data_IF_384221842497
#
_entry.id   IF_384221842497
#
_cell.length_a   1.000
_cell.length_b   1.000
_cell.length_c   1.000
_cell.angle_alpha   90.00
_cell.angle_beta   90.00
_cell.angle_gamma   90.00
#
_symmetry.space_group_name_H-M   'P 1'
#
loop_
_entity.id
_entity.type
_entity.pdbx_description
1 polymer ?
#
# COMPACT_ATOMS: atom_id res chain seq x y z
N UNK A 1 -13.72 23.33 29.46
CA UNK A 1 -13.15 23.10 28.45
C UNK A 1 -12.24 22.30 28.53
N UNK A 2 -12.38 21.23 27.55
CA UNK A 2 -12.28 19.91 27.44
C UNK A 2 -12.38 19.57 26.10
N UNK A 3 -13.42 20.00 25.63
CA UNK A 3 -14.04 19.60 23.73
C UNK A 3 -13.36 20.45 22.95
N UNK A 4 -12.33 22.05 23.26
CA UNK A 4 -11.51 22.54 22.81
C UNK A 4 -10.50 21.84 22.54
N UNK A 5 -9.68 21.25 23.40
CA UNK A 5 -9.05 20.39 23.07
C UNK A 5 -8.82 19.61 22.83
N UNK A 6 -10.11 18.45 22.55
CA UNK A 6 -10.43 17.35 21.76
C UNK A 6 -10.30 17.97 20.13
N UNK A 7 -11.11 18.94 20.24
CA UNK A 7 -11.24 19.07 18.55
C UNK A 7 -10.02 19.38 18.09
N UNK A 8 -9.08 20.35 18.36
CA UNK A 8 -7.89 20.55 17.94
C UNK A 8 -7.31 19.50 17.58
N UNK A 9 -6.91 18.22 18.42
CA UNK A 9 -5.96 17.30 18.26
C UNK A 9 -6.42 16.03 16.74
N UNK A 10 -7.75 16.59 16.70
CA UNK A 10 -8.41 15.97 15.43
C UNK A 10 -8.07 16.81 14.30
N UNK A 11 -7.57 17.83 14.17
CA UNK A 11 -6.97 18.90 13.44
C UNK A 11 -6.07 19.09 12.77
N UNK A 12 -5.02 18.26 14.22
CA UNK A 12 -3.63 18.38 14.03
C UNK A 12 -3.15 16.79 13.55
N UNK A 13 -4.15 15.74 13.95
CA UNK A 13 -3.94 14.33 13.39
C UNK A 13 -5.07 14.07 12.48
N UNK A 14 -4.85 14.07 11.06
CA UNK A 14 -5.69 13.50 10.02
C UNK A 14 -5.75 11.77 10.71
N UNK A 15 -7.32 11.27 10.20
CA UNK A 15 -6.94 9.85 10.34
C UNK A 15 -6.08 9.21 8.92
N UNK A 16 -5.28 9.79 8.57
CA UNK A 16 -4.56 9.81 7.53
C UNK A 16 -2.94 9.32 8.35
N UNK A 17 -2.83 9.62 9.43
CA UNK A 17 -1.69 9.03 10.61
C UNK A 17 -2.02 7.86 10.98
N UNK A 18 -3.61 7.59 11.01
CA UNK A 18 -3.40 6.14 11.36
C UNK A 18 -3.37 5.22 10.40
N UNK A 19 -3.96 5.99 9.27
CA UNK A 19 -3.55 5.35 7.68
C UNK A 19 -2.48 5.25 7.21
N UNK A 20 -1.66 5.62 7.48
CA UNK A 20 -0.18 5.56 7.07
C UNK A 20 0.65 4.33 7.69
N UNK A 21 0.42 4.39 9.29
CA UNK A 21 0.78 3.27 9.73
C UNK A 21 -0.27 2.05 9.66
N UNK A 22 -1.16 2.04 8.38
CA UNK A 22 -2.01 1.26 8.33
C UNK A 22 -1.39 0.84 6.41
N UNK A 23 -1.12 1.33 5.77
CA UNK A 23 -0.05 1.75 4.66
C UNK A 23 1.13 1.31 4.93
N UNK A 24 2.12 1.15 6.11
CA UNK A 24 2.92 0.55 6.15
C UNK A 24 3.41 -1.33 7.02
N UNK A 25 1.82 -1.16 7.28
CA UNK A 25 1.74 -2.55 7.74
C UNK A 25 1.00 -3.47 6.97
N UNK A 26 0.03 -2.57 5.71
CA UNK A 26 -0.10 -3.33 4.49
C UNK A 26 1.10 -3.84 3.75
N UNK A 27 2.17 -2.78 3.08
CA UNK A 27 3.37 -3.11 2.26
C UNK A 27 3.73 -4.77 3.03
N UNK A 28 4.11 -4.42 4.38
CA UNK A 28 5.06 -5.50 5.02
C UNK A 28 3.95 -6.94 5.17
N UNK A 29 2.78 -7.00 4.98
CA UNK A 29 2.08 -7.81 4.86
C UNK A 29 2.33 -8.38 3.37
N UNK A 30 2.09 -7.24 2.25
CA UNK A 30 2.03 -7.49 0.94
C UNK A 30 3.57 -8.54 0.87
N UNK A 31 4.22 -8.10 1.13
CA UNK A 31 5.97 -8.98 1.07
C UNK A 31 5.68 -9.87 1.68
N UNK A 32 5.41 -10.39 3.01
CA UNK A 32 5.14 -11.35 3.63
C UNK A 32 4.52 -12.44 2.39
N UNK A 33 3.23 -12.08 2.33
CA UNK A 33 2.33 -13.18 1.43
C UNK A 33 3.16 -13.17 -0.05
N UNK A 34 3.35 -12.38 -0.78
CA UNK A 34 4.57 -12.76 -1.70
C UNK A 34 5.89 -13.78 -1.15
N UNK A 35 6.64 -13.51 -0.34
CA UNK A 35 7.46 -14.80 0.03
C UNK A 35 6.78 -16.43 0.65
N UNK A 36 6.15 -16.02 0.64
CA UNK A 36 5.23 -17.68 1.48
C UNK A 36 3.85 -17.82 0.30
N UNK A 37 4.16 -17.47 -0.54
CA UNK A 37 3.62 -18.23 -2.22
C UNK A 37 2.30 -17.68 -2.09
N UNK A 38 1.80 -16.91 -1.19
CA UNK A 38 0.11 -16.25 -1.35
C UNK A 38 -0.16 -14.81 -2.46
N UNK A 39 0.13 -15.36 -3.35
CA UNK A 39 -0.14 -14.35 -4.52
C UNK A 39 -1.03 -13.71 -4.83
N UNK A 40 -2.06 -14.30 -4.89
CA UNK A 40 -3.28 -13.48 -4.56
C UNK A 40 -3.80 -12.36 -3.53
N UNK A 41 -3.01 -12.82 -2.43
CA UNK A 41 -3.32 -11.98 -0.84
C UNK A 41 -2.27 -11.03 -1.37
N UNK A 42 -1.18 -10.66 -1.95
CA UNK A 42 -0.43 -10.09 -1.82
C UNK A 42 -0.62 -8.83 -2.98
N UNK A 43 -1.16 -9.56 -4.32
CA UNK A 43 -1.48 -8.76 -5.37
C UNK A 43 -3.30 -7.85 -4.50
N UNK A 44 -3.82 -8.52 -3.91
CA UNK A 44 -4.65 -7.71 -3.42
C UNK A 44 -4.41 -6.61 -2.26
N UNK A 45 -3.45 -6.59 -1.52
CA UNK A 45 -2.72 -5.46 -0.95
C UNK A 45 -1.72 -4.35 -1.48
N UNK A 46 -1.24 -4.79 -2.62
CA UNK A 46 -0.50 -4.48 -3.37
C UNK A 46 -1.98 -3.15 -4.62
N UNK A 47 -2.62 -3.61 -4.52
CA UNK A 47 -3.99 -2.73 -5.66
C UNK A 47 -3.87 -2.01 -4.20
N UNK A 48 -4.70 -2.31 -3.05
CA UNK A 48 -4.97 -1.52 -1.92
C UNK A 48 -4.05 0.10 -1.83
N UNK A 49 -2.90 -0.51 -1.92
CA UNK A 49 -2.11 0.36 -1.52
C UNK A 49 -1.48 1.27 -2.81
N UNK A 50 -1.90 0.74 -3.73
CA UNK A 50 -1.61 1.84 -5.06
C UNK A 50 -2.86 2.45 -5.20
N UNK A 51 -4.07 2.62 -4.67
CA UNK A 51 -5.42 2.62 -4.99
C UNK A 51 -5.31 3.97 -3.35
N UNK A 52 -4.51 4.44 -2.88
CA UNK A 52 -4.22 5.63 -1.76
C UNK A 52 -2.79 6.18 -1.95
N UNK A 53 -2.95 7.84 -1.33
CA UNK A 53 -1.89 8.44 -1.50
C UNK A 53 -0.51 7.60 -0.75
N UNK A 54 0.46 6.86 -1.16
CA UNK A 54 1.06 6.25 -0.25
C UNK A 54 2.75 6.16 -0.83
N UNK A 55 3.38 5.60 -0.46
CA UNK A 55 5.00 5.62 -1.08
C UNK A 55 4.73 4.25 -1.71
N UNK A 56 4.43 3.41 -1.78
CA UNK A 56 4.36 1.79 -2.96
C UNK A 56 3.53 2.58 -4.48
N UNK A 57 4.64 2.41 -5.47
CA UNK A 57 4.16 3.25 -6.67
C UNK A 57 4.22 1.72 -7.73
N UNK A 58 3.96 1.50 -8.93
CA UNK A 58 4.18 0.95 -10.20
C UNK A 58 5.60 1.13 -10.58
N UNK A 59 6.36 2.24 -10.38
CA UNK A 59 7.82 2.12 -10.34
C UNK A 59 8.51 1.65 -9.33
N UNK A 60 7.97 1.59 -8.38
CA UNK A 60 9.16 0.88 -7.17
C UNK A 60 8.85 -0.48 -7.05
N UNK A 61 7.61 -1.30 -7.14
CA UNK A 61 7.57 -2.41 -7.75
C UNK A 61 7.92 -2.98 -8.62
N UNK A 62 8.43 -2.49 -9.77
CA UNK A 62 9.08 -2.81 -11.10
C UNK A 62 10.56 -2.35 -10.98
N UNK A 63 11.05 -2.10 -9.54
CA UNK A 63 12.42 -1.88 -9.77
C UNK A 63 13.01 -2.21 -8.30
N UNK A 64 12.28 -2.65 -7.49
CA UNK A 64 12.56 -3.60 -6.59
C UNK A 64 12.18 -5.49 -6.78
N UNK A 65 13.52 -6.07 -6.68
CA UNK A 65 13.84 -7.59 -6.39
C UNK A 65 12.81 -8.26 -5.81
N UNK A 66 11.94 -7.54 -4.62
CA UNK A 66 10.93 -8.10 -3.72
C UNK A 66 10.30 -8.71 -4.22
N UNK A 67 9.40 -7.90 -5.31
CA UNK A 67 7.98 -8.32 -6.26
C UNK A 67 8.62 -8.97 -7.64
N UNK A 68 9.38 -9.37 -7.73
CA UNK A 68 9.84 -10.25 -8.79
C UNK A 68 9.57 -11.50 -9.12
N UNK A 69 9.36 -11.84 -7.77
CA UNK A 69 8.26 -13.58 -7.88
C UNK A 69 7.08 -13.38 -8.64
N UNK A 70 6.73 -12.35 -8.32
CA UNK A 70 4.74 -11.83 -9.01
C UNK A 70 4.77 -11.05 -10.28
N UNK A 71 6.06 -10.25 -11.06
CA UNK A 71 6.29 -10.17 -11.88
C UNK A 71 5.96 -10.63 -13.76
N UNK A 72 5.75 -12.27 -13.24
CA UNK A 72 5.24 -13.35 -14.25
C UNK A 72 3.37 -12.99 -13.99
N UNK A 73 3.30 -12.92 -12.97
CA UNK A 73 1.50 -12.55 -12.61
C UNK A 73 1.13 -12.18 -13.76
N UNK A 74 -0.05 -12.38 -14.31
CA UNK A 74 -1.32 -11.54 -15.00
C UNK A 74 -1.85 -10.45 -14.79
N UNK A 75 -1.84 -10.69 -13.38
CA UNK A 75 -2.59 -9.58 -12.52
C UNK A 75 -1.70 -8.34 -11.79
N UNK A 76 -0.16 -8.78 -11.66
CA UNK A 76 0.33 -8.10 -11.31
C UNK A 76 1.34 -6.89 -12.70
N UNK A 77 0.93 -7.64 -13.72
CA UNK A 77 1.21 -6.72 -15.14
C UNK A 77 -0.23 -5.85 -15.22
N UNK A 78 -1.44 -6.32 -15.18
CA UNK A 78 -2.86 -5.34 -15.20
C UNK A 78 -2.67 -4.52 -13.90
N UNK A 79 -2.24 -4.57 -12.86
CA UNK A 79 -2.03 -3.81 -11.82
C UNK A 79 -0.63 -2.33 -12.59
N UNK A 80 -0.15 -2.92 -12.68
CA UNK A 80 0.92 -1.99 -13.36
C UNK A 80 0.60 -1.12 -14.64
N UNK A 81 -0.26 -1.56 -15.06
CA UNK A 81 -1.03 -1.02 -16.31
C UNK A 81 -1.86 -0.22 -15.93
N UNK A 82 -2.51 -0.30 -14.75
CA UNK A 82 -3.82 0.19 -14.49
C UNK A 82 -3.25 1.76 -13.84
N UNK A 83 -2.01 1.60 -13.11
CA UNK A 83 -1.65 2.87 -12.12
C UNK A 83 -0.37 3.34 -12.73
N UNK A 84 -0.28 3.15 -14.06
CA UNK A 84 1.45 3.92 -14.81
C UNK A 84 1.33 5.05 -14.78
N UNK A 85 -0.05 5.69 -14.40
CA UNK A 85 -0.22 7.27 -14.92
C UNK A 85 -0.41 8.71 -14.17
N UNK A 86 0.29 8.03 -12.98
CA UNK A 86 0.54 9.26 -11.36
C UNK A 86 2.23 9.53 -11.92
#
# INVERSE_FOLDING_TARGET
KAINAGNKAVELLPVSKEAWRGVYRASDLAQIYAMVGEYEAALEQIELLLSIPGHLSTKLLQLDPTWKILWNHPEFKRLIETYNDD
#
